data_IF_909636450650
#
_entry.id   IF_909636450650
#
_cell.length_a   1.000
_cell.length_b   1.000
_cell.length_c   1.000
_cell.angle_alpha   90.00
_cell.angle_beta   90.00
_cell.angle_gamma   90.00
#
_symmetry.space_group_name_H-M   'P 1'
#
loop_
_entity.id
_entity.type
_entity.pdbx_description
1 polymer ?
#
# COMPACT_ATOMS: atom_id res chain seq x y z
N UNK A 1 4.09 -4.59 -19.21
CA UNK A 1 4.09 -3.11 -19.06
C UNK A 1 4.83 -2.09 -20.51
N UNK A 2 3.61 -2.41 -20.83
CA UNK A 2 4.27 -1.63 -22.66
C UNK A 2 4.17 -0.49 -22.37
N UNK A 3 3.20 0.33 -21.85
CA UNK A 3 3.38 1.82 -21.76
C UNK A 3 4.22 2.44 -21.13
N UNK A 4 4.94 1.76 -20.01
CA UNK A 4 5.71 1.88 -19.26
C UNK A 4 7.02 1.78 -20.09
N UNK A 5 7.58 0.65 -20.68
CA UNK A 5 8.41 0.63 -22.23
C UNK A 5 8.40 1.46 -22.97
N UNK A 6 7.42 2.11 -23.39
CA UNK A 6 7.21 3.14 -24.29
C UNK A 6 7.52 4.35 -23.45
N UNK A 7 7.39 4.87 -22.37
CA UNK A 7 8.12 5.39 -21.65
C UNK A 7 9.88 5.48 -21.59
N UNK A 8 10.02 4.56 -21.39
CA UNK A 8 11.52 4.35 -21.25
C UNK A 8 12.29 4.56 -22.48
N UNK A 9 11.67 4.21 -23.87
CA UNK A 9 12.46 4.90 -24.99
C UNK A 9 12.34 6.34 -25.42
N UNK A 10 11.04 6.93 -24.75
CA UNK A 10 11.24 8.06 -25.00
C UNK A 10 11.90 9.09 -24.07
N UNK A 11 12.40 8.60 -22.68
CA UNK A 11 13.23 9.39 -21.53
C UNK A 11 14.74 8.87 -22.00
N UNK A 12 15.07 7.80 -22.55
CA UNK A 12 16.29 7.54 -23.31
C UNK A 12 16.94 8.50 -24.14
N UNK A 13 15.88 8.86 -25.14
CA UNK A 13 16.31 9.89 -25.74
C UNK A 13 16.02 11.09 -25.57
N UNK A 14 15.25 11.67 -24.23
CA UNK A 14 14.76 12.95 -24.32
C UNK A 14 15.43 13.20 -23.44
N UNK A 15 15.93 12.28 -22.14
CA UNK A 15 17.13 12.58 -21.32
C UNK A 15 16.48 13.69 -19.87
N UNK A 16 14.78 13.41 -19.50
CA UNK A 16 14.30 14.72 -18.39
C UNK A 16 15.32 14.98 -17.08
N UNK A 17 15.67 14.11 -17.28
CA UNK A 17 16.57 13.64 -15.69
C UNK A 17 17.76 13.98 -15.64
N UNK A 18 18.24 14.61 -16.72
CA UNK A 18 19.36 14.56 -16.70
C UNK A 18 20.58 15.00 -15.67
N UNK A 19 21.44 14.33 -15.13
CA UNK A 19 21.90 15.14 -13.94
C UNK A 19 21.58 15.65 -12.81
N UNK A 20 20.22 15.14 -12.17
CA UNK A 20 19.27 15.10 -10.97
C UNK A 20 19.33 14.44 -10.59
N UNK A 21 19.53 14.06 -9.09
CA UNK A 21 19.13 13.08 -7.73
C UNK A 21 17.78 12.88 -8.16
N UNK A 22 16.84 11.66 -7.84
CA UNK A 22 15.82 11.22 -7.73
C UNK A 22 15.76 10.30 -6.39
N UNK A 23 14.88 11.07 -5.45
CA UNK A 23 15.41 9.90 -3.43
C UNK A 23 13.88 9.33 -4.13
N UNK A 24 14.10 8.52 -3.79
CA UNK A 24 13.14 7.23 -4.11
C UNK A 24 12.82 6.33 -3.10
N UNK A 25 11.17 6.14 -2.74
CA UNK A 25 10.14 5.92 -1.51
C UNK A 25 8.91 5.27 -2.41
N UNK A 26 9.24 3.56 -2.81
CA UNK A 26 7.71 2.87 -3.01
C UNK A 26 7.93 1.62 -2.62
N UNK A 27 6.73 0.76 -2.51
CA UNK A 27 7.06 -0.89 -2.78
C UNK A 27 8.52 -1.29 -3.66
N UNK A 28 9.42 -1.83 -2.96
CA UNK A 28 10.58 -2.26 -4.02
C UNK A 28 10.15 -3.67 -4.47
N UNK A 29 9.42 -4.03 -6.00
CA UNK A 29 9.10 -5.14 -6.25
C UNK A 29 9.84 -5.04 -7.59
N UNK A 30 9.29 -6.16 -8.39
CA UNK A 30 9.61 -6.56 -9.93
C UNK A 30 8.73 -5.39 -10.61
N UNK A 31 7.97 -4.46 -11.08
CA UNK A 31 7.34 -3.93 -11.53
C UNK A 31 7.53 -1.97 -11.16
N UNK A 32 7.66 -2.22 -9.37
CA UNK A 32 8.51 -0.69 -9.25
C UNK A 32 10.15 -0.38 -9.86
N UNK A 33 10.88 -2.19 -10.12
CA UNK A 33 12.17 -1.86 -10.22
C UNK A 33 12.12 -1.43 -12.41
N UNK A 34 11.19 -1.82 -13.14
CA UNK A 34 10.88 -1.01 -14.51
C UNK A 34 10.89 0.61 -14.57
N UNK A 35 9.76 1.01 -13.20
CA UNK A 35 9.68 2.57 -12.80
C UNK A 35 11.48 2.98 -12.35
N UNK A 36 12.38 2.27 -11.82
CA UNK A 36 13.32 3.10 -11.86
C UNK A 36 14.49 3.05 -13.13
N UNK A 37 14.21 2.08 -13.58
CA UNK A 37 14.83 1.64 -14.87
C UNK A 37 13.94 2.74 -15.73
N UNK A 38 12.98 3.02 -15.73
CA UNK A 38 12.44 4.98 -16.68
C UNK A 38 13.54 6.19 -16.32
N UNK A 39 13.43 6.31 -15.04
CA UNK A 39 14.18 7.31 -13.95
C UNK A 39 15.55 7.13 -14.77
N UNK A 40 16.53 6.22 -14.35
CA UNK A 40 17.69 5.85 -14.79
C UNK A 40 17.97 6.00 -16.64
N UNK A 41 17.09 5.47 -17.40
CA UNK A 41 17.21 5.83 -18.60
C UNK A 41 16.80 7.39 -18.69
N UNK A 42 16.24 7.86 -18.28
CA UNK A 42 16.04 9.30 -18.14
C UNK A 42 17.12 10.39 -17.55
N UNK A 43 18.18 9.47 -17.41
CA UNK A 43 19.55 10.32 -16.90
C UNK A 43 19.35 10.61 -15.58
N UNK A 44 18.28 10.49 -14.35
CA UNK A 44 18.18 10.58 -13.52
C UNK A 44 19.77 9.28 -12.27
N UNK A 45 20.27 10.20 -11.67
CA UNK A 45 21.01 9.30 -10.49
C UNK A 45 19.80 8.98 -9.24
N UNK A 46 19.59 7.56 -8.96
CA UNK A 46 18.60 7.32 -8.00
C UNK A 46 18.88 6.50 -6.67
N UNK A 47 18.46 7.34 -5.54
CA UNK A 47 18.71 6.54 -4.45
C UNK A 47 17.52 6.39 -4.09
N UNK A 48 17.30 4.73 -3.49
CA UNK A 48 16.07 4.30 -3.13
C UNK A 48 16.07 3.50 -2.53
N UNK A 49 14.60 3.11 -1.29
CA UNK A 49 14.18 2.80 -0.28
C UNK A 49 12.84 2.11 -0.29
N UNK A 50 12.33 0.93 0.17
CA UNK A 50 11.72 0.67 0.25
C UNK A 50 10.42 0.79 1.35
N UNK A 51 8.89 0.49 1.18
CA UNK A 51 8.04 0.41 2.56
C UNK A 51 8.49 -0.34 3.23
N UNK A 52 8.15 -0.63 4.36
CA UNK A 52 8.71 -1.47 5.60
C UNK A 52 7.88 -2.87 5.42
N UNK A 53 9.06 -4.10 5.32
CA UNK A 53 8.82 -4.96 5.16
C UNK A 53 7.96 -5.34 3.76
N UNK A 54 8.18 -4.51 2.38
CA UNK A 54 7.98 -4.49 1.20
C UNK A 54 8.75 -5.17 0.12
N UNK A 55 9.99 -4.99 0.48
CA UNK A 55 10.65 -5.12 -0.39
C UNK A 55 11.31 -6.48 -1.06
N UNK A 56 11.09 -7.21 -1.84
CA UNK A 56 10.84 -8.64 -2.79
C UNK A 56 12.45 -8.82 -2.85
N UNK A 57 12.47 -10.41 -2.64
CA UNK A 57 13.89 -11.08 -3.36
C UNK A 57 14.52 -10.51 -4.32
N UNK A 58 15.53 -9.94 -4.45
CA UNK A 58 16.22 -10.04 -6.31
C UNK A 58 16.41 -8.91 -6.57
N UNK A 59 14.80 -8.00 -5.97
CA UNK A 59 14.47 -6.59 -6.64
C UNK A 59 15.76 -5.72 -6.46
N UNK A 60 16.37 -5.36 -5.27
CA UNK A 60 16.98 -4.72 -4.84
C UNK A 60 18.72 -5.02 -5.45
N UNK A 61 18.83 -6.04 -5.49
CA UNK A 61 20.20 -6.80 -6.44
C UNK A 61 20.20 -6.05 -7.69
N UNK A 62 19.01 -6.43 -8.50
CA UNK A 62 18.82 -6.44 -9.84
C UNK A 62 19.10 -4.69 -10.23
N UNK A 63 18.28 -3.82 -9.17
CA UNK A 63 18.97 -2.03 -9.25
C UNK A 63 19.73 -1.60 -8.89
N UNK A 64 20.75 -2.26 -7.95
CA UNK A 64 21.70 -2.33 -7.66
C UNK A 64 23.03 -2.40 -8.91
N UNK A 65 22.65 -3.64 -9.85
CA UNK A 65 23.25 -3.67 -11.05
C UNK A 65 23.26 -2.92 -11.80
N UNK A 66 21.79 -2.41 -12.32
CA UNK A 66 21.63 -1.67 -13.05
C UNK A 66 22.02 0.34 -12.86
N UNK A 67 22.86 0.45 -11.32
CA UNK A 67 22.93 1.85 -10.78
C UNK A 67 22.58 2.63 -10.01
N UNK A 68 21.80 1.68 -9.63
CA UNK A 68 20.65 2.30 -9.02
C UNK A 68 20.64 2.31 -7.00
N UNK A 69 21.24 3.10 -6.02
CA UNK A 69 21.74 3.24 -4.94
C UNK A 69 20.57 2.45 -3.99
N UNK A 70 20.45 1.26 -4.02
CA UNK A 70 19.30 0.91 -2.72
C UNK A 70 19.93 0.51 -1.48
N UNK A 71 19.12 1.24 -0.48
CA UNK A 71 19.29 1.44 0.60
C UNK A 71 18.62 0.20 1.58
N UNK A 72 17.57 -0.34 0.80
CA UNK A 72 16.44 -1.33 2.13
C UNK A 72 16.96 -2.72 1.25
N UNK A 73 16.84 -3.51 2.46
CA UNK A 73 16.69 -4.89 2.09
C UNK A 73 15.36 -5.78 2.18
N UNK A 74 15.15 -7.21 2.10
CA UNK A 74 13.72 -8.20 3.13
C UNK A 74 14.28 -8.15 4.12
N UNK A 75 13.22 -8.10 4.84
CA UNK A 75 13.00 -8.02 6.26
C UNK A 75 13.63 -7.33 7.22
N UNK A 76 13.82 -6.10 6.98
CA UNK A 76 14.41 -4.98 7.61
C UNK A 76 13.36 -4.57 8.12
N UNK A 77 13.04 -3.47 9.44
CA UNK A 77 12.27 -3.41 10.36
C UNK A 77 12.21 -2.03 10.11
N UNK A 78 11.49 -1.17 11.48
CA UNK A 78 11.04 0.04 11.37
C UNK A 78 12.35 1.26 11.88
N UNK A 79 13.24 0.19 12.26
CA UNK A 79 14.51 1.25 12.95
C UNK A 79 15.42 1.43 11.42
N UNK A 80 15.70 0.79 10.75
CA UNK A 80 16.41 0.21 9.72
C UNK A 80 15.40 1.23 8.29
N UNK A 81 14.13 1.54 8.61
CA UNK A 81 13.51 2.47 7.74
C UNK A 81 13.69 3.57 7.85
N UNK A 82 13.94 4.18 9.29
CA UNK A 82 13.88 5.48 9.51
C UNK A 82 15.17 5.75 9.09
N UNK A 83 16.17 5.08 9.25
CA UNK A 83 17.74 5.31 9.11
C UNK A 83 17.90 5.53 7.27
N UNK A 84 17.02 4.95 6.59
CA UNK A 84 17.50 5.00 4.95
C UNK A 84 16.53 6.05 5.04
N UNK A 85 15.24 6.32 5.23
CA UNK A 85 14.46 7.35 5.46
C UNK A 85 15.51 8.85 5.60
N UNK A 86 16.10 9.28 6.61
CA UNK A 86 17.08 10.16 6.83
C UNK A 86 18.46 10.15 6.25
N UNK A 87 18.80 9.07 5.38
CA UNK A 87 20.18 9.01 4.67
C UNK A 87 19.52 9.71 3.42
N UNK A 88 17.97 8.81 2.58
CA UNK A 88 17.92 9.35 1.11
C UNK A 88 17.67 10.97 1.28
N UNK A 89 16.61 11.68 2.49
CA UNK A 89 16.59 13.04 2.34
C UNK A 89 17.93 13.74 2.70
N UNK A 90 18.84 13.09 3.34
CA UNK A 90 20.60 13.77 3.54
C UNK A 90 21.12 13.90 2.15
N UNK A 91 20.84 13.45 1.13
CA UNK A 91 21.22 13.71 -0.26
C UNK A 91 21.37 14.55 -0.70
N UNK A 92 20.04 15.82 -0.44
CA UNK A 92 19.30 16.83 -1.09
C UNK A 92 18.49 16.45 -2.45
N UNK A 93 18.26 15.32 -2.41
CA UNK A 93 17.58 15.25 -3.85
C UNK A 93 16.63 16.24 -4.82
N UNK A 94 16.83 16.46 -5.78
CA UNK A 94 16.11 17.66 -7.05
C UNK A 94 14.92 16.84 -6.81
N UNK A 95 14.53 15.63 -6.99
CA UNK A 95 13.35 15.40 -7.24
C UNK A 95 13.04 14.56 -5.96
N UNK A 96 11.89 14.13 -5.65
CA UNK A 96 11.30 12.78 -4.57
C UNK A 96 9.59 11.94 -4.99
N UNK A 97 10.45 11.26 -5.29
CA UNK A 97 9.35 10.15 -5.37
C UNK A 97 8.87 9.02 -4.28
N UNK A 98 7.45 9.39 -4.07
CA UNK A 98 7.03 8.62 -2.53
C UNK A 98 5.49 8.15 -2.38
N UNK A 99 5.78 7.21 -1.18
CA UNK A 99 4.25 6.65 -0.97
C UNK A 99 4.38 6.95 0.53
N UNK A 100 3.30 6.96 1.04
CA UNK A 100 2.70 7.90 2.24
C UNK A 100 3.60 9.24 2.71
N UNK A 101 4.27 10.35 2.23
CA UNK A 101 4.70 11.77 2.04
C UNK A 101 5.72 11.60 3.43
N UNK A 102 6.26 10.08 3.34
CA UNK A 102 7.38 10.20 4.75
C UNK A 102 8.82 11.28 3.71
N UNK A 103 9.49 10.55 2.70
CA UNK A 103 10.39 11.22 2.43
C UNK A 103 9.55 12.96 1.78
N UNK A 104 8.80 12.80 1.95
CA UNK A 104 8.68 13.98 1.41
C UNK A 104 8.75 15.09 2.45
N UNK A 105 7.96 14.30 3.64
CA UNK A 105 8.43 15.09 5.08
C UNK A 105 9.43 14.95 5.52
N UNK A 106 10.06 14.35 5.49
CA UNK A 106 11.61 14.53 6.00
C UNK A 106 12.83 15.31 5.29
N UNK A 107 12.24 15.76 3.94
CA UNK A 107 13.16 16.59 2.84
C UNK A 107 12.68 17.99 3.14
N UNK A 108 11.69 18.74 3.94
CA UNK A 108 11.12 19.84 3.99
C UNK A 108 12.10 21.36 4.78
N UNK A 109 12.71 20.32 5.60
CA UNK A 109 14.26 20.88 6.64
C UNK A 109 15.45 20.95 5.55
N UNK A 110 15.21 20.57 4.48
CA UNK A 110 16.52 19.88 4.04
C UNK A 110 16.57 22.04 3.50
N UNK A 111 18.18 22.42 3.38
CA UNK A 111 18.52 23.42 3.19
C UNK A 111 18.13 23.81 1.44
N UNK A 112 18.35 22.99 0.62
CA UNK A 112 17.92 22.66 -0.85
C UNK A 112 16.87 22.13 -0.45
N UNK A 113 15.36 22.79 -0.97
CA UNK A 113 14.63 21.67 -0.81
C UNK A 113 14.13 21.22 -2.40
N UNK A 114 13.45 20.03 -2.91
CA UNK A 114 13.36 19.37 -4.16
C UNK A 114 12.47 20.42 -4.97
N UNK A 115 12.93 20.51 -6.38
CA UNK A 115 12.04 21.11 -7.19
C UNK A 115 10.79 20.52 -7.37
N UNK A 116 10.82 19.44 -7.06
CA UNK A 116 9.11 18.70 -6.87
C UNK A 116 9.10 17.58 -6.57
N UNK A 117 7.61 17.14 -6.18
CA UNK A 117 7.60 15.48 -5.56
C UNK A 117 6.59 15.04 -6.53
N UNK A 118 6.30 13.94 -6.59
CA UNK A 118 5.30 12.96 -6.55
C UNK A 118 4.71 11.99 -5.52
N UNK A 119 3.63 12.20 -5.04
CA UNK A 119 3.08 11.81 -4.03
C UNK A 119 1.53 10.28 -4.50
N UNK A 120 1.99 8.76 -4.43
CA UNK A 120 1.40 8.10 -4.66
C UNK A 120 0.26 7.46 -4.13
N UNK A 121 -0.25 7.46 -2.98
CA UNK A 121 -0.81 7.12 -1.78
C UNK A 121 -2.43 8.16 -0.81
N UNK A 122 -3.08 7.99 -0.67
CA UNK A 122 -4.56 8.33 -0.26
C UNK A 122 -4.08 8.89 0.92
N UNK A 123 -2.68 8.01 1.86
CA UNK A 123 -2.68 8.74 3.40
C UNK A 123 -1.67 9.30 2.92
N UNK A 124 -0.66 9.21 2.32
CA UNK A 124 0.12 10.52 1.78
C UNK A 124 -0.39 12.07 1.25
N UNK A 125 -1.63 12.28 0.88
CA UNK A 125 -2.31 13.17 0.29
C UNK A 125 -3.07 13.65 1.15
N UNK A 126 -3.72 12.71 2.19
CA UNK A 126 -3.51 13.21 3.81
C UNK A 126 -3.12 14.15 4.37
N UNK A 127 -1.54 13.12 4.90
CA UNK A 127 -0.41 13.42 5.39
C UNK A 127 0.11 14.95 5.00
N UNK A 128 -0.46 15.20 3.51
CA UNK A 128 0.38 16.25 3.16
C UNK A 128 -0.65 17.95 3.03
N UNK A 129 -1.93 17.51 3.18
CA UNK A 129 -2.88 18.21 3.34
C UNK A 129 -2.97 18.39 4.69
N UNK A 130 -2.48 17.55 6.01
CA UNK A 130 -3.04 18.07 7.26
C UNK A 130 -1.87 18.24 8.41
N UNK A 131 -1.13 16.72 7.81
CA UNK A 131 0.32 17.07 9.02
C UNK A 131 1.24 18.16 8.51
N UNK A 132 1.44 18.65 7.05
CA UNK A 132 1.96 19.17 6.28
C UNK A 132 1.55 20.61 5.43
N UNK A 133 0.57 20.79 6.24
CA UNK A 133 -0.57 22.13 5.43
C UNK A 133 0.38 23.17 5.68
N UNK A 134 0.93 23.83 4.90
CA UNK A 134 1.45 25.23 4.40
C UNK A 134 2.83 25.22 4.69
N UNK A 135 3.50 23.94 4.99
CA UNK A 135 4.79 23.63 4.98
C UNK A 135 5.63 23.44 3.93
N UNK A 136 4.98 22.81 3.35
CA UNK A 136 5.63 22.07 1.75
C UNK A 136 6.10 23.43 0.65
N UNK A 137 7.16 23.86 0.71
CA UNK A 137 7.67 24.91 -0.11
C UNK A 137 7.57 24.54 -1.73
N UNK A 138 7.53 23.45 -2.10
CA UNK A 138 8.02 22.97 -3.51
C UNK A 138 6.41 22.21 -4.29
N UNK A 139 6.34 22.45 -5.32
CA UNK A 139 5.42 21.58 -5.70
C UNK A 139 4.91 20.18 -5.88
N UNK A 140 3.78 19.65 -5.55
CA UNK A 140 3.75 17.72 -5.49
C UNK A 140 2.66 17.56 -6.12
N UNK A 141 3.07 16.91 -6.99
CA UNK A 141 1.96 15.95 -7.89
C UNK A 141 1.02 14.77 -6.97
N UNK A 142 0.06 14.70 -6.46
CA UNK A 142 -0.94 13.89 -5.94
C UNK A 142 -1.25 12.86 -7.22
N UNK A 143 -0.73 11.83 -7.57
CA UNK A 143 -1.07 10.74 -8.54
C UNK A 143 -2.28 10.24 -7.85
N UNK A 144 -2.21 9.89 -6.42
CA UNK A 144 -3.93 9.25 -6.08
C UNK A 144 -5.06 10.24 -6.43
N UNK A 145 -5.12 11.22 -6.51
CA UNK A 145 -6.28 12.26 -7.16
C UNK A 145 -6.26 11.57 -8.43
N UNK A 146 -5.65 10.68 -9.50
CA UNK A 146 -5.93 10.35 -11.02
C UNK A 146 -6.59 9.80 -10.67
N UNK A 147 -7.73 9.86 -11.53
CA UNK A 147 -9.06 8.46 -12.35
C UNK A 147 -8.11 7.41 -12.33
N UNK A 148 -6.63 7.34 -13.45
CA UNK A 148 -6.25 6.61 -13.75
C UNK A 148 -5.81 5.80 -12.34
N UNK A 149 -4.86 6.12 -11.08
CA UNK A 149 -4.71 5.87 -10.20
C UNK A 149 -6.21 4.92 -9.39
N UNK A 150 -7.13 5.71 -9.05
CA UNK A 150 -8.16 5.59 -8.27
C UNK A 150 -9.26 4.43 -8.53
N UNK A 151 -8.89 4.44 -9.88
CA UNK A 151 -10.06 2.94 -10.35
C UNK A 151 -9.23 2.40 -10.58
N UNK A 152 -8.17 2.13 -11.55
CA UNK A 152 -7.43 1.41 -12.59
C UNK A 152 -6.56 0.39 -11.47
N UNK A 153 -5.52 1.05 -10.48
CA UNK A 153 -4.83 0.53 -9.26
C UNK A 153 -5.93 0.37 -7.94
N UNK A 154 -6.21 1.10 -7.49
CA UNK A 154 -6.97 0.84 -6.28
C UNK A 154 -8.24 0.48 -5.89
N UNK A 155 -9.21 0.48 -7.03
CA UNK A 155 -10.24 0.14 -7.23
C UNK A 155 -10.03 -1.49 -7.98
N UNK A 156 -9.62 -1.36 -8.99
CA UNK A 156 -9.57 -2.89 -10.19
C UNK A 156 -7.75 -3.79 -8.98
N UNK A 157 -6.83 -3.17 -9.18
CA UNK A 157 -5.48 -3.84 -8.84
C UNK A 157 -5.55 -4.10 -7.16
N UNK A 158 -5.89 -3.35 -6.62
CA UNK A 158 -6.16 -3.71 -5.19
C UNK A 158 -7.24 -4.60 -4.97
N UNK A 159 -7.94 -4.68 -5.16
CA UNK A 159 -9.13 -5.66 -5.00
C UNK A 159 -9.51 -6.59 -5.11
N UNK A 160 -8.59 -7.17 -6.61
CA UNK A 160 -8.10 -8.09 -6.97
C UNK A 160 -7.08 -8.85 -6.16
N UNK A 161 -5.64 -8.01 -6.10
CA UNK A 161 -4.78 -8.57 -6.04
C UNK A 161 -4.85 -8.96 -4.01
N UNK A 162 -5.65 -7.96 -3.54
CA UNK A 162 -6.14 -8.71 -1.92
C UNK A 162 -6.96 -9.81 -1.65
N UNK A 163 -7.61 -9.97 -2.62
CA UNK A 163 -8.82 -11.58 -2.18
C UNK A 163 -7.78 -12.62 -3.06
N UNK A 164 -7.57 -12.35 -3.88
CA UNK A 164 -6.63 -13.71 -4.59
C UNK A 164 -5.41 -13.85 -3.55
N UNK A 165 -4.38 -12.90 -3.36
CA UNK A 165 -3.66 -13.50 -1.62
C UNK A 165 -3.92 -13.93 -0.68
N UNK A 166 -5.34 -13.41 -0.24
CA UNK A 166 -6.18 -14.11 1.00
C UNK A 166 -6.36 -15.38 0.47
N UNK A 167 -6.73 -15.76 -0.61
CA UNK A 167 -7.42 -17.56 -1.18
C UNK A 167 -5.99 -17.98 -0.99
N UNK A 168 -4.64 -17.52 -1.95
CA UNK A 168 -3.19 -18.31 -1.76
C UNK A 168 -2.57 -18.19 -0.47
N UNK A 169 -3.06 -17.41 0.31
CA UNK A 169 -2.23 -17.78 1.99
C UNK A 169 -3.11 -18.64 2.40
N UNK A 170 -4.41 -18.98 2.53
CA UNK A 170 -5.32 -19.85 3.27
C UNK A 170 -6.31 -20.57 2.95
N UNK A 171 -5.75 -20.96 1.40
CA UNK A 171 -6.93 -22.12 0.37
C UNK A 171 -7.85 -22.26 0.66
N UNK A 172 -8.62 -20.89 0.98
CA UNK A 172 -9.92 -21.01 1.60
C UNK A 172 -10.88 -20.53 0.32
N UNK A 173 -12.01 -21.04 0.28
CA UNK A 173 -13.20 -20.64 -0.69
C UNK A 173 -14.27 -19.19 -0.14
N UNK A 174 -13.98 -18.07 -1.24
CA UNK A 174 -15.00 -16.91 -0.53
C UNK A 174 -16.51 -17.29 -0.91
N UNK A 175 -16.11 -18.12 -1.75
CA UNK A 175 -17.72 -18.74 -1.78
C UNK A 175 -18.97 -18.77 -0.51
N UNK A 176 -19.82 -18.40 -0.46
CA UNK A 176 -21.04 -17.99 1.02
C UNK A 176 -20.27 -17.73 2.05
N UNK A 177 -18.98 -17.04 1.91
CA UNK A 177 -18.08 -16.53 3.30
C UNK A 177 -18.64 -15.10 4.14
N UNK A 178 -19.16 -14.99 4.74
CA UNK A 178 -19.68 -13.52 5.48
C UNK A 178 -18.27 -12.68 5.77
N UNK A 179 -17.89 -11.88 4.45
CA UNK A 179 -16.49 -10.76 4.53
C UNK A 179 -17.05 -9.67 5.21
N UNK A 180 -16.34 -9.26 5.88
CA UNK A 180 -16.95 -7.90 6.25
C UNK A 180 -15.47 -6.55 5.95
N UNK A 181 -15.92 -5.38 5.47
CA UNK A 181 -14.92 -4.58 4.39
C UNK A 181 -14.81 -3.60 5.29
N UNK A 182 -14.21 -2.91 6.00
CA UNK A 182 -14.12 -1.78 7.17
C UNK A 182 -13.37 -0.56 6.03
N UNK A 183 -13.95 0.35 5.59
CA UNK A 183 -13.79 1.35 4.58
C UNK A 183 -14.20 0.69 3.26
N UNK A 184 -14.86 2.05 3.06
CA UNK A 184 -15.55 1.99 1.31
C UNK A 184 -14.90 3.42 0.66
N UNK A 185 -13.49 3.48 0.89
CA UNK A 185 -12.67 3.81 -0.15
C UNK A 185 -12.46 3.35 -1.35
N UNK A 186 -11.62 4.20 -2.16
CA UNK A 186 -11.50 3.06 -3.47
C UNK A 186 -10.55 1.72 -3.49
N UNK A 187 -9.80 1.56 -2.06
CA UNK A 187 -10.08 0.19 -2.04
C UNK A 187 -10.72 -0.72 -1.48
N UNK A 188 -11.30 -0.33 -0.46
CA UNK A 188 -12.26 -0.93 0.06
C UNK A 188 -13.72 -0.94 -1.07
N UNK A 189 -14.39 -0.30 -2.01
CA UNK A 189 -15.37 -0.81 -3.20
C UNK A 189 -14.60 -1.97 -3.91
N UNK A 190 -13.21 -1.71 -4.74
CA UNK A 190 -12.71 -3.04 -5.06
C UNK A 190 -12.71 -4.55 -4.22
N UNK A 191 -11.81 -4.38 -2.74
CA UNK A 191 -12.28 -5.76 -2.44
C UNK A 191 -13.63 -5.88 -2.02
N UNK A 192 -14.61 -5.26 -1.80
CA UNK A 192 -16.10 -5.52 -1.69
C UNK A 192 -16.53 -5.96 -3.02
N UNK A 193 -16.70 -5.77 -4.03
CA UNK A 193 -16.31 -5.61 -5.40
C UNK A 193 -15.83 -7.29 -5.77
N UNK A 194 -14.89 -7.28 -5.41
CA UNK A 194 -13.82 -8.65 -5.81
C UNK A 194 -14.18 -10.10 -4.80
N UNK A 195 -14.45 -9.52 -3.90
CA UNK A 195 -15.09 -10.99 -2.96
C UNK A 195 -16.56 -10.94 -3.17
N UNK A 196 -17.51 -10.10 -3.11
CA UNK A 196 -18.44 -10.50 -3.91
C UNK A 196 -18.41 -10.88 -5.52
N UNK A 197 -18.00 -10.98 -6.29
CA UNK A 197 -17.32 -11.67 -7.55
C UNK A 197 -17.12 -12.78 -7.06
N UNK A 198 -16.65 -13.75 -5.92
CA UNK A 198 -15.78 -14.47 -5.56
C UNK A 198 -16.89 -15.39 -4.87
N UNK A 199 -18.39 -14.76 -4.50
CA UNK A 199 -19.33 -15.26 -3.87
C UNK A 199 -19.74 -14.93 -2.61
N UNK A 200 -18.92 -14.40 -1.88
CA UNK A 200 -19.16 -13.74 -0.40
C UNK A 200 -19.99 -13.04 -0.30
N UNK A 201 -21.02 -13.02 0.54
CA UNK A 201 -21.47 -12.68 1.27
C UNK A 201 -21.02 -10.93 2.12
N UNK A 202 -21.02 -9.98 1.52
CA UNK A 202 -20.16 -8.80 1.99
C UNK A 202 -21.30 -8.01 2.38
N UNK A 203 -20.49 -7.53 3.57
CA UNK A 203 -21.02 -5.91 4.76
C UNK A 203 -19.99 -5.05 4.60
N UNK A 204 -20.38 -3.94 4.53
CA UNK A 204 -19.75 -2.88 4.87
C UNK A 204 -19.47 -2.08 5.81
N UNK A 205 -18.39 -2.02 6.23
CA UNK A 205 -18.13 -0.62 7.85
C UNK A 205 -17.72 0.66 7.33
N UNK A 206 -18.71 1.54 7.06
CA UNK A 206 -18.15 2.96 6.68
C UNK A 206 -18.94 3.89 7.42
N UNK A 207 -17.56 4.93 8.02
CA UNK A 207 -17.90 5.92 8.91
C UNK A 207 -18.60 7.03 8.47
N UNK A 208 -18.19 7.07 7.08
CA UNK A 208 -18.85 8.59 5.91
C UNK A 208 -20.02 8.48 5.61
N UNK A 209 -21.29 8.83 5.53
CA UNK A 209 -22.58 8.42 5.52
C UNK A 209 -22.63 8.81 3.72
N UNK A 210 -21.95 8.97 3.35
CA UNK A 210 -22.09 8.94 1.84
C UNK A 210 -21.69 8.04 1.01
N UNK A 211 -20.26 7.59 1.32
CA UNK A 211 -19.55 6.14 0.97
C UNK A 211 -20.22 5.11 1.35
N UNK A 212 -21.09 4.98 2.93
CA UNK A 212 -22.35 3.59 3.26
C UNK A 212 -22.88 3.97 2.44
N UNK A 213 -24.06 5.12 2.08
CA UNK A 213 -25.15 5.81 1.13
C UNK A 213 -24.62 4.58 -0.10
N UNK A 214 -23.48 5.08 -0.71
CA UNK A 214 -22.93 4.53 -1.89
C UNK A 214 -23.24 2.84 -1.84
N UNK A 215 -22.10 2.82 -1.18
CA UNK A 215 -21.70 0.73 -0.95
C UNK A 215 -23.05 -0.07 -0.58
N UNK A 216 -23.88 0.83 0.18
CA UNK A 216 -25.65 0.44 -0.19
C UNK A 216 -26.23 0.28 -1.70
N UNK A 217 -26.20 1.44 -2.01
CA UNK A 217 -26.92 1.36 -3.54
C UNK A 217 -25.56 0.62 -4.74
N UNK A 218 -24.52 0.63 -4.50
CA UNK A 218 -23.83 -0.57 -4.83
C UNK A 218 -24.01 -2.39 -4.99
N UNK A 219 -25.38 -2.40 -3.80
CA UNK A 219 -25.96 -3.61 -3.43
C UNK A 219 -24.92 -4.63 -1.97
N UNK A 220 -24.51 -3.36 -1.51
CA UNK A 220 -23.64 -4.33 -0.16
C UNK A 220 -25.07 -4.01 0.87
N UNK A 221 -24.76 -5.07 1.81
CA UNK A 221 -25.17 -4.42 3.18
C UNK A 221 -24.22 -3.72 3.89
N UNK A 222 -24.86 -2.52 4.69
CA UNK A 222 -23.92 -1.82 5.89
C UNK A 222 -24.26 -1.85 7.19
N UNK A 223 -23.27 -2.13 7.74
CA UNK A 223 -23.82 -2.01 9.17
C UNK A 223 -22.54 -1.43 10.53
N UNK A 224 -23.15 -1.02 11.61
CA UNK A 224 -22.23 -0.77 12.63
C UNK A 224 -21.02 -2.07 13.01
N UNK A 225 -19.40 -1.64 13.19
CA UNK A 225 -18.60 -2.42 13.47
C UNK A 225 -18.95 -3.60 14.34
N UNK A 226 -20.08 -3.04 15.57
CA UNK A 226 -20.49 -3.89 16.34
C UNK A 226 -21.02 -5.04 15.85
N UNK A 227 -21.84 -4.81 14.96
CA UNK A 227 -22.42 -5.91 14.27
C UNK A 227 -22.23 -6.36 13.15
N UNK A 228 -21.49 -5.61 12.39
CA UNK A 228 -20.71 -6.73 11.27
C UNK A 228 -19.73 -7.47 12.21
N UNK A 229 -18.94 -7.49 13.32
CA UNK A 229 -18.21 -8.57 13.45
C UNK A 229 -18.48 -9.66 13.68
N UNK A 230 -19.14 -9.36 14.83
CA UNK A 230 -19.97 -10.80 15.60
C UNK A 230 -20.67 -11.74 14.48
N UNK A 231 -20.28 -11.81 13.30
CA UNK A 231 -20.77 -12.66 12.29
C UNK A 231 -19.83 -13.28 10.95
N UNK A 232 -18.77 -12.10 10.97
CA UNK A 232 -17.32 -11.85 10.42
C UNK A 232 -16.67 -13.54 10.40
N UNK A 233 -16.60 -14.41 8.97
CA UNK A 233 -15.92 -15.15 8.93
C UNK A 233 -14.37 -14.58 8.15
N UNK A 234 -14.35 -13.73 7.55
CA UNK A 234 -13.06 -12.84 7.37
C UNK A 234 -13.40 -11.40 7.26
N UNK A 235 -12.50 -10.52 7.96
CA UNK A 235 -12.18 -9.04 8.18
C UNK A 235 -11.35 -8.66 7.41
N UNK A 236 -11.50 -7.47 6.74
CA UNK A 236 -10.65 -7.01 6.00
C UNK A 236 -10.51 -5.11 5.79
N UNK A 237 -9.18 -5.01 6.53
CA UNK A 237 -9.68 -3.37 6.51
C UNK A 237 -8.97 -2.55 5.82
N UNK A 238 -9.11 -1.31 5.12
CA UNK A 238 -9.17 -0.50 3.78
C UNK A 238 -9.22 0.84 3.88
N UNK A 239 -8.75 1.33 5.57
CA UNK A 239 -9.36 2.72 5.86
C UNK A 239 -8.35 3.57 5.90
N UNK A 240 -6.87 2.90 5.79
CA UNK A 240 -5.61 3.89 6.41
C UNK A 240 -5.62 4.61 7.90
N UNK A 241 -6.57 3.97 8.20
CA UNK A 241 -6.19 4.79 9.91
C UNK A 241 -6.21 4.19 10.83
N UNK A 242 -5.32 4.24 11.97
CA UNK A 242 -5.20 3.01 13.01
C UNK A 242 -6.25 2.96 13.88
N UNK A 243 -6.42 1.55 14.61
CA UNK A 243 -6.86 1.48 15.56
C UNK A 243 -7.98 1.36 15.21
N UNK A 244 -9.18 0.35 13.84
CA UNK A 244 -10.29 0.27 13.19
C UNK A 244 -10.99 -0.55 14.07
N UNK A 245 -9.96 -1.90 14.29
CA UNK A 245 -9.99 -3.24 14.70
C UNK A 245 -9.53 -3.26 15.72
N UNK A 246 -9.96 -2.91 17.21
CA UNK A 246 -9.18 -2.82 18.33
C UNK A 246 -9.19 -4.65 18.93
N UNK A 247 -8.88 -5.26 20.21
CA UNK A 247 -8.52 -6.27 20.77
C UNK A 247 -10.07 -6.45 20.94
N UNK A 248 -10.59 -5.50 22.04
CA UNK A 248 -11.83 -5.99 22.70
C UNK A 248 -12.44 -6.70 21.62
N UNK A 249 -12.86 -5.27 20.11
CA UNK A 249 -13.65 -6.29 18.80
C UNK A 249 -13.73 -7.75 18.41
N UNK A 250 -12.25 -7.70 18.49
CA UNK A 250 -11.49 -9.06 17.98
C UNK A 250 -12.19 -10.11 18.86
N UNK A 251 -12.14 -10.01 19.99
CA UNK A 251 -12.76 -10.98 21.52
C UNK A 251 -13.93 -11.53 20.94
N UNK A 252 -14.86 -10.58 20.44
CA UNK A 252 -16.23 -10.91 20.55
C UNK A 252 -16.20 -11.86 19.27
N UNK A 253 -15.77 -11.55 18.06
CA UNK A 253 -15.93 -12.08 16.66
C UNK A 253 -15.98 -13.80 16.82
N UNK A 254 -16.62 -14.30 15.85
CA UNK A 254 -16.75 -15.61 15.43
C UNK A 254 -15.14 -16.31 15.93
N UNK A 255 -15.55 -17.14 16.74
CA UNK A 255 -14.06 -18.50 16.63
C UNK A 255 -14.17 -18.82 14.93
N UNK A 256 -12.91 -18.87 14.78
CA UNK A 256 -12.21 -19.16 13.98
C UNK A 256 -12.21 -17.85 12.56
N UNK A 257 -12.21 -16.69 12.52
CA UNK A 257 -12.24 -15.57 12.13
C UNK A 257 -10.90 -15.26 11.31
N UNK A 258 -11.05 -14.51 10.53
CA UNK A 258 -9.22 -14.11 9.44
C UNK A 258 -9.51 -12.97 9.63
N UNK A 259 -8.45 -12.58 9.77
CA UNK A 259 -8.24 -10.89 9.41
C UNK A 259 -7.53 -10.28 9.06
N UNK A 260 -7.34 -9.60 8.41
CA UNK A 260 -6.68 -9.14 6.67
C UNK A 260 -6.28 -7.33 6.72
N UNK A 261 -5.13 -7.15 6.45
CA UNK A 261 -5.13 -5.57 6.56
C UNK A 261 -4.82 -5.27 4.58
N UNK A 262 -5.58 -4.68 4.07
CA UNK A 262 -5.38 -3.90 3.01
C UNK A 262 -5.03 -2.15 2.83
N UNK A 263 -5.25 -2.02 4.06
CA UNK A 263 -4.66 -0.32 3.96
C UNK A 263 -3.36 0.05 4.21
N UNK A 264 -2.73 0.75 3.96
CA UNK A 264 -1.62 1.32 4.02
C UNK A 264 -0.54 1.02 5.56
N UNK A 265 -1.57 1.28 6.42
CA UNK A 265 -1.08 1.69 8.34
C UNK A 265 -1.47 0.05 8.38
N UNK A 266 -0.05 -0.77 9.12
CA UNK A 266 -0.29 -1.43 9.58
C UNK A 266 -1.24 -1.91 11.01
N UNK A 267 -1.10 -0.77 11.85
CA UNK A 267 -1.92 -0.57 12.91
C UNK A 267 -3.48 -0.13 13.09
N UNK A 268 -4.23 -0.84 11.22
CA UNK A 268 -5.81 -0.70 11.32
C UNK A 268 -6.06 -1.53 12.43
N UNK A 269 -5.51 -3.25 12.58
CA UNK A 269 -5.49 -3.93 13.39
C UNK A 269 -5.33 -3.43 14.46
N UNK A 270 -5.10 -4.05 15.40
CA UNK A 270 -4.61 -4.31 16.74
C UNK A 270 -3.71 -5.27 17.34
N UNK A 271 -2.86 -5.58 15.96
CA UNK A 271 -2.17 -7.11 15.86
C UNK A 271 -1.80 -7.11 16.95
N UNK A 272 -1.27 -5.90 17.25
CA UNK A 272 0.09 -5.90 18.61
C UNK A 272 -0.86 -6.12 19.87
N UNK A 273 -1.78 -5.90 20.26
CA UNK A 273 -2.45 -6.38 21.08
C UNK A 273 -2.68 -7.84 21.40
N UNK A 274 -2.98 -7.89 19.84
CA UNK A 274 -3.61 -9.35 19.87
C UNK A 274 -2.64 -10.57 20.09
N UNK A 275 -1.05 -10.28 19.51
CA UNK A 275 0.16 -11.03 19.96
C UNK A 275 0.64 -11.16 21.30
N UNK A 276 0.00 -9.94 22.07
CA UNK A 276 0.58 -9.58 23.81
C UNK A 276 -0.19 -10.83 24.57
N UNK A 277 -1.59 -10.74 24.26
CA UNK A 277 -2.59 -10.91 25.17
C UNK A 277 -3.23 -13.13 24.34
N UNK A 278 -2.54 -13.23 23.20
CA UNK A 278 -2.14 -14.69 22.37
C UNK A 278 -1.37 -14.42 21.04
N UNK A 279 -0.12 -15.28 21.69
CA UNK A 279 0.88 -15.71 20.86
C UNK A 279 0.74 -15.99 19.93
N UNK A 280 0.79 -15.59 18.67
CA UNK A 280 0.24 -16.56 17.42
C UNK A 280 1.54 -17.30 17.14
N UNK A 281 0.46 -18.76 16.97
CA UNK A 281 1.56 -19.90 16.09
C UNK A 281 0.95 -19.69 15.06
N UNK A 282 2.78 -19.78 14.32
CA UNK A 282 2.87 -20.33 13.03
C UNK A 282 2.20 -21.26 12.56
N UNK A 283 1.08 -21.26 11.24
CA UNK A 283 0.92 -22.19 10.66
C UNK A 283 1.47 -22.65 9.28
N UNK A 284 1.61 -21.20 8.66
CA UNK A 284 2.11 -21.26 6.91
C UNK A 284 2.84 -19.87 7.48
N UNK A 285 3.73 -19.87 6.32
CA UNK A 285 4.21 -18.31 5.75
C UNK A 285 3.20 -17.27 5.74
N UNK A 286 3.43 -16.47 6.41
CA UNK A 286 2.41 -15.29 6.70
C UNK A 286 1.17 -15.62 7.56
N UNK A 287 0.37 -16.85 7.76
CA UNK A 287 -0.68 -16.89 8.64
C UNK A 287 -0.25 -17.41 10.19
N UNK A 288 -0.69 -16.66 10.65
CA UNK A 288 -0.93 -17.18 12.35
C UNK A 288 -2.48 -17.50 12.78
N UNK A 289 -2.25 -18.51 13.84
CA UNK A 289 -3.25 -18.49 14.51
C UNK A 289 -3.18 -18.21 16.18
N UNK A 290 -4.07 -17.22 16.50
CA UNK A 290 -3.65 -16.86 18.04
C UNK A 290 -4.89 -17.56 18.75
N UNK A 291 -4.77 -18.29 19.73
CA UNK A 291 -5.78 -19.12 20.66
C UNK A 291 -6.38 -17.93 22.08
N UNK A 292 -7.35 -17.23 22.28
CA UNK A 292 -7.90 -16.69 22.90
C UNK A 292 -8.49 -17.18 24.82
N UNK A 293 -7.63 -16.07 24.94
CA UNK A 293 -8.50 -17.04 26.36
C UNK A 293 -10.02 -16.77 26.88
N UNK A 294 -11.05 -16.77 25.91
CA UNK A 294 -12.02 -16.69 25.57
C UNK A 294 -12.35 -18.38 25.62
N UNK A 295 -11.32 -18.73 24.84
CA UNK A 295 -11.21 -20.77 24.05
C UNK A 295 -11.86 -20.41 22.86
N UNK A 296 -12.02 -19.06 21.91
CA UNK A 296 -12.34 -19.14 20.25
C UNK A 296 -10.33 -18.69 19.60
N UNK A 297 -10.30 -19.10 18.59
CA UNK A 297 -9.72 -18.81 18.19
C UNK A 297 -9.28 -17.87 16.85
N UNK A 298 -8.86 -17.09 16.66
CA UNK A 298 -8.40 -16.03 15.48
C UNK A 298 -7.39 -16.39 14.59
N UNK A 299 -7.16 -16.17 13.38
CA UNK A 299 -6.13 -15.81 12.43
C UNK A 299 -6.30 -14.43 11.77
N UNK A 300 -4.61 -14.11 11.73
CA UNK A 300 -3.75 -13.05 11.20
C UNK A 300 -3.33 -13.68 10.13
N UNK A 301 -3.06 -12.45 9.01
CA UNK A 301 -2.58 -12.51 7.72
C UNK A 301 -1.37 -11.75 8.14
N UNK A 302 0.07 -11.73 7.30
CA UNK A 302 1.01 -10.84 7.32
C UNK A 302 0.96 -9.96 8.49
N UNK A 303 0.58 -10.73 9.67
CA UNK A 303 0.85 -9.70 11.13
C UNK A 303 0.26 -8.04 10.91
N UNK A 304 -0.89 -8.01 10.17
CA UNK A 304 -1.40 -6.83 10.05
C UNK A 304 -0.65 -5.98 8.98
N UNK A 305 0.46 -5.97 8.43
CA UNK A 305 0.42 -5.75 7.24
C UNK A 305 0.02 -5.93 6.23
N UNK A 306 -0.16 -4.90 4.99
CA UNK A 306 -0.55 -4.92 3.51
C UNK A 306 -0.64 -6.45 3.40
N UNK A 307 -1.76 -6.64 2.79
CA UNK A 307 -1.49 -8.25 2.74
C UNK A 307 -1.26 -8.81 1.56
N UNK A 308 -1.45 -7.87 0.42
CA UNK A 308 -1.49 -7.99 -0.80
C UNK A 308 0.63 -8.60 -1.49
N UNK A 309 1.18 -7.73 -0.18
CA UNK A 309 2.17 -7.15 -0.53
C UNK A 309 3.13 -7.90 0.32
N UNK A 310 2.97 -8.09 1.43
CA UNK A 310 3.81 -8.37 2.64
C UNK A 310 3.61 -9.56 3.13
N UNK A 311 2.41 -10.50 2.67
CA UNK A 311 2.06 -11.57 2.47
C UNK A 311 3.03 -12.94 1.84
N UNK A 312 3.49 -13.98 2.18
CA UNK A 312 4.24 -15.12 1.40
C UNK A 312 3.20 -15.59 0.17
N UNK A 313 3.98 -14.81 -1.07
CA UNK A 313 3.00 -15.16 -2.42
C UNK A 313 2.31 -14.07 -2.87
N UNK A 314 2.44 -12.85 -1.75
CA UNK A 314 1.82 -11.64 -2.03
C UNK A 314 2.96 -11.17 -3.34
N UNK A 315 1.67 -11.00 -4.36
CA UNK A 315 2.82 -10.11 -5.74
C UNK A 315 2.31 -8.89 -6.22
N UNK A 316 1.96 -8.36 -5.19
CA UNK A 316 1.05 -7.24 -5.53
C UNK A 316 0.06 -6.82 -6.72
N UNK A 317 -0.22 -5.66 -7.30
CA UNK A 317 -1.56 -5.17 -8.25
C UNK A 317 -1.04 -5.82 -9.24
N UNK A 318 -2.00 -5.93 -10.26
CA UNK A 318 -1.52 -6.89 -11.82
C UNK A 318 -1.01 -5.98 -12.25
N UNK A 319 -0.08 -6.42 -13.46
CA UNK A 319 0.85 -5.72 -14.31
C UNK A 319 0.13 -4.54 -15.02
N UNK A 320 -1.20 -4.94 -15.43
CA UNK A 320 -1.78 -4.18 -16.72
C UNK A 320 -1.98 -2.87 -15.87
N UNK A 321 -2.55 -2.99 -13.81
CA UNK A 321 -2.53 -2.01 -13.43
C UNK A 321 -1.59 -0.91 -12.93
N UNK A 322 -0.55 -1.68 -12.11
CA UNK A 322 0.74 -0.84 -12.33
C UNK A 322 1.34 -0.69 -13.65
N UNK A 323 1.15 -0.98 -14.85
CA UNK A 323 1.80 -0.45 -16.12
C UNK A 323 1.38 1.07 -16.46
N UNK A 324 0.03 1.34 -16.13
CA UNK A 324 -0.64 2.47 -16.19
C UNK A 324 -0.68 3.24 -14.79
N UNK A 325 -0.39 2.88 -13.85
CA UNK A 325 0.01 4.12 -12.55
C UNK A 325 1.29 4.53 -12.43
N UNK A 326 2.50 3.27 -12.90
CA UNK A 326 3.74 3.89 -12.84
C UNK A 326 3.87 4.84 -14.30
N UNK A 327 3.24 4.58 -15.29
CA UNK A 327 3.76 5.32 -16.04
C UNK A 327 3.09 7.13 -16.02
N UNK A 328 1.91 7.08 -14.93
CA UNK A 328 1.14 8.08 -14.32
C UNK A 328 2.64 8.89 -13.70
N UNK A 329 3.48 8.19 -13.20
CA UNK A 329 4.08 8.75 -11.85
C UNK A 329 5.26 9.23 -13.01
N UNK A 330 6.07 8.74 -14.19
CA UNK A 330 7.10 8.95 -14.16
C UNK A 330 7.14 10.20 -15.23
N UNK A 331 5.96 10.42 -15.51
CA UNK A 331 5.19 11.73 -16.57
C UNK A 331 5.48 12.35 -15.57
N UNK A 332 4.56 12.71 -14.53
CA UNK A 332 4.52 13.28 -13.77
C UNK A 332 5.38 14.15 -12.89
N UNK A 333 6.78 12.97 -12.54
CA UNK A 333 8.14 13.53 -12.22
C UNK A 333 8.61 14.16 -13.68
N UNK A 334 8.73 14.12 -14.63
CA UNK A 334 9.30 14.77 -15.91
C UNK A 334 8.29 15.80 -16.32
N UNK A 335 7.27 16.19 -16.04
CA UNK A 335 6.54 17.54 -16.19
C UNK A 335 7.14 18.07 -14.79
N UNK A 336 7.24 18.30 -13.95
CA UNK A 336 8.26 18.92 -13.06
C UNK A 336 9.18 19.57 -13.13
N UNK A 337 10.23 19.27 -14.35
CA UNK A 337 11.32 19.66 -14.54
C UNK A 337 11.22 20.63 -15.94
N UNK A 338 10.04 19.89 -16.77
CA UNK A 338 9.98 20.38 -18.19
C UNK A 338 8.36 21.26 -18.28
N UNK A 339 7.91 22.09 -17.69
CA UNK A 339 6.72 22.18 -17.59
C UNK A 339 6.18 22.83 -18.73
#
# INVERSE_FOLDING_TARGET
>A
MPVLVETIAEFKTGKPFQGMMVGFRLHLEPKTAVLIEALLAGGAEVIAMGNEGTTQFGTAEVLSSQGCEVLDRPGQGPEATAVHLSRVASTGPDLVLDNGAELIGACLDNASPPLGATEETTSGAFRLREDHAGQVGFPVIVINDSPLKSIVENKHGVGESVVDTIVRVTNMSFHKKRVVVYGYGWCGRGIALYAQRRGADVTVVEIDPIKALEAAMDGFDVAEPSVASTTAEVVITATGRPGVVDYPAIEQMPDGVLLANAGHVDTEIDIRQLEQQAPGAELSPSLKRHDLSNGKSVFSIAEGRIVNLAAFGGIGNPIEAMDLGLTLQARSLAALVDP
#
